data_IF_168695795438
#
_entry.id   IF_168695795438
#
_cell.length_a   1.000
_cell.length_b   1.000
_cell.length_c   1.000
_cell.angle_alpha   90.00
_cell.angle_beta   90.00
_cell.angle_gamma   90.00
#
_symmetry.space_group_name_H-M   'P 1'
#
loop_
_entity.id
_entity.type
_entity.pdbx_description
1 polymer ?
#
# COMPACT_ATOMS: atom_id res chain seq x y z
N UNK A 1 -25.35 2.42 -20.22
CA UNK A 1 -24.90 3.00 -18.89
C UNK A 1 -23.85 2.40 -19.33
N UNK A 2 -22.78 3.61 -19.34
CA UNK A 2 -20.90 3.01 -18.95
C UNK A 2 -21.08 2.71 -17.79
N UNK A 3 -20.53 1.87 -17.36
CA UNK A 3 -20.50 1.40 -15.50
C UNK A 3 -18.94 1.95 -15.30
N UNK A 4 -19.55 3.22 -14.18
CA UNK A 4 -18.25 4.21 -13.89
C UNK A 4 -17.08 3.48 -13.65
N UNK A 5 -15.98 3.24 -14.16
CA UNK A 5 -14.35 2.47 -14.12
C UNK A 5 -14.17 3.94 -12.82
N UNK A 6 -14.25 3.34 -11.53
CA UNK A 6 -13.82 3.98 -10.37
C UNK A 6 -12.05 3.56 -10.65
N UNK A 7 -11.29 4.87 -11.04
CA UNK A 7 -9.78 4.81 -10.77
C UNK A 7 -9.67 4.60 -8.76
N UNK A 8 -8.81 3.58 -8.88
CA UNK A 8 -8.41 3.51 -7.31
C UNK A 8 -7.10 4.06 -7.34
N UNK A 9 -7.27 4.83 -6.50
CA UNK A 9 -5.95 5.54 -5.59
C UNK A 9 -4.75 4.54 -5.28
N UNK A 10 -3.54 4.50 -5.83
CA UNK A 10 -2.06 3.83 -5.37
C UNK A 10 -1.98 4.30 -3.62
N UNK A 11 -2.26 3.69 -2.84
CA UNK A 11 -1.81 4.00 -1.63
C UNK A 11 -0.77 3.23 -0.68
N UNK A 12 0.06 2.53 -1.53
CA UNK A 12 1.27 1.55 -0.80
C UNK A 12 1.89 1.50 -2.29
N UNK A 13 3.44 0.76 -2.18
CA UNK A 13 4.02 0.87 -3.50
C UNK A 13 3.91 1.81 -4.49
N UNK A 14 4.12 0.74 -5.46
CA UNK A 14 3.97 1.50 -7.26
C UNK A 14 5.13 1.59 -7.79
N UNK A 15 6.41 1.49 -7.36
CA UNK A 15 7.38 1.54 -7.98
C UNK A 15 8.53 0.59 -7.75
N UNK A 16 7.82 -1.09 -7.65
CA UNK A 16 8.74 -2.21 -7.43
C UNK A 16 9.12 -2.36 -5.89
N UNK A 17 10.27 -3.25 -5.99
CA UNK A 17 11.21 -3.37 -4.46
C UNK A 17 11.93 -2.86 -4.36
N UNK A 18 11.92 -2.56 -3.20
CA UNK A 18 12.86 -1.80 -2.31
C UNK A 18 12.44 -0.74 -1.41
N UNK A 19 13.30 0.33 -1.15
CA UNK A 19 13.70 0.54 0.52
C UNK A 19 12.93 2.44 0.48
N UNK A 20 12.69 2.83 -0.65
CA UNK A 20 12.23 4.19 -0.76
C UNK A 20 10.65 4.41 -0.93
N UNK A 21 9.90 5.63 -0.22
CA UNK A 21 8.37 5.43 0.40
C UNK A 21 7.58 5.14 -0.70
N UNK A 22 8.03 5.04 -1.80
CA UNK A 22 6.96 4.62 -2.93
C UNK A 22 7.42 3.01 -3.81
N UNK A 23 7.92 1.97 -2.59
CA UNK A 23 8.45 0.74 -2.99
C UNK A 23 8.02 -0.11 -1.49
N UNK A 24 8.11 -1.42 -1.75
CA UNK A 24 7.65 -2.33 -1.11
C UNK A 24 8.70 -3.04 -1.08
N UNK A 25 9.07 -3.93 0.50
CA UNK A 25 10.45 -5.08 0.54
C UNK A 25 10.01 -6.41 1.16
N UNK A 26 9.00 -6.80 0.22
CA UNK A 26 8.02 -8.07 1.05
C UNK A 26 7.35 -8.20 2.14
N UNK A 27 6.62 -7.22 1.79
CA UNK A 27 4.88 -7.20 2.36
C UNK A 27 4.45 -8.15 3.10
N UNK A 28 4.08 -8.27 4.04
CA UNK A 28 3.33 -9.66 4.88
C UNK A 28 1.90 -9.33 5.15
N UNK A 29 1.33 -8.19 5.63
CA UNK A 29 0.29 -7.91 6.10
C UNK A 29 -0.15 -6.74 5.70
N UNK A 30 -1.79 -6.41 5.85
CA UNK A 30 -2.19 -5.24 5.61
C UNK A 30 -3.39 -4.86 6.89
N UNK A 31 -3.89 -3.73 7.22
CA UNK A 31 -4.51 -3.66 7.56
C UNK A 31 -5.61 -2.33 7.43
N UNK A 32 -6.80 -2.02 7.52
CA UNK A 32 -7.37 -0.99 7.20
C UNK A 32 -8.15 -0.39 8.59
N UNK A 33 -7.92 0.88 8.79
CA UNK A 33 -8.85 1.28 9.96
C UNK A 33 -9.63 1.88 9.76
N UNK A 34 -10.87 2.29 10.68
CA UNK A 34 -12.02 2.83 10.32
C UNK A 34 -12.34 3.88 9.93
N UNK A 35 -11.11 4.63 9.80
CA UNK A 35 -11.46 6.61 8.80
C UNK A 35 -10.16 5.64 7.54
N UNK A 36 -10.30 4.55 7.48
CA UNK A 36 -9.80 4.14 5.89
C UNK A 36 -8.02 4.37 5.63
N UNK A 37 -7.54 4.30 6.52
CA UNK A 37 -6.05 4.44 6.22
C UNK A 37 -5.24 3.08 6.03
N UNK A 38 -4.42 2.79 5.39
CA UNK A 38 -4.00 1.67 5.22
C UNK A 38 -2.79 1.64 5.51
N UNK A 39 -2.72 0.29 6.13
CA UNK A 39 -0.98 0.41 7.10
C UNK A 39 -0.55 -0.97 6.38
N UNK A 40 0.42 -1.11 6.13
CA UNK A 40 1.37 -1.84 5.12
C UNK A 40 2.52 -2.48 6.22
N UNK A 41 2.46 -3.88 6.34
CA UNK A 41 3.95 -4.34 6.96
C UNK A 41 5.26 -4.64 6.24
N UNK A 42 5.44 -3.85 5.89
CA UNK A 42 6.69 -3.79 4.84
C UNK A 42 8.14 -4.21 5.83
N UNK A 43 7.85 -5.83 5.62
CA UNK A 43 8.93 -6.60 6.61
C UNK A 43 10.13 -6.44 6.31
N UNK A 44 10.90 -7.09 5.08
CA UNK A 44 12.33 -6.70 4.98
C UNK A 44 12.83 -5.32 5.20
N UNK A 45 11.90 -4.05 5.07
CA UNK A 45 12.17 -3.04 5.53
C UNK A 45 12.03 -2.51 6.84
N UNK A 46 11.62 -3.65 7.49
CA UNK A 46 11.74 -3.44 9.21
C UNK A 46 10.84 -2.44 9.40
N UNK A 47 9.37 -1.86 8.99
CA UNK A 47 8.52 -0.77 9.17
C UNK A 47 7.47 -0.90 8.60
N UNK A 48 6.47 0.00 9.35
CA UNK A 48 5.30 0.04 8.64
C UNK A 48 4.62 1.25 8.02
N UNK A 49 4.15 0.90 6.77
CA UNK A 49 3.70 1.93 5.93
C UNK A 49 1.96 2.36 6.49
N UNK A 50 1.49 3.72 6.13
CA UNK A 50 0.44 4.06 6.25
C UNK A 50 0.16 4.45 5.11
#
# INVERSE_FOLDING_TARGET
MEGDMKNGDLVAGGHGKGSDLSQLNAPLFIFVDQQHAVYVSDHLNHRVMK
#
